data_IF_062597570838
#
_entry.id   IF_062597570838
#
_cell.length_a   1.000
_cell.length_b   1.000
_cell.length_c   1.000
_cell.angle_alpha   90.00
_cell.angle_beta   90.00
_cell.angle_gamma   90.00
#
_symmetry.space_group_name_H-M   'P 1'
#
loop_
_entity.id
_entity.type
_entity.pdbx_description
1 polymer ?
#
# COMPACT_ATOMS: atom_id res chain seq x y z
N UNK A 1 16.03 69.30 -19.84
CA UNK A 1 14.92 68.80 -19.23
C UNK A 1 15.24 66.96 -19.60
N UNK A 2 16.27 66.60 -18.45
CA UNK A 2 17.11 65.95 -18.16
C UNK A 2 15.92 64.45 -17.61
N UNK A 3 15.48 63.44 -18.85
CA UNK A 3 14.62 62.51 -17.97
C UNK A 3 15.71 61.13 -18.20
N UNK A 4 16.12 61.24 -16.79
CA UNK A 4 16.18 59.32 -16.34
C UNK A 4 15.93 58.44 -16.29
N UNK A 5 16.33 57.35 -17.17
CA UNK A 5 15.64 56.10 -17.65
C UNK A 5 16.33 55.29 -16.27
N UNK A 6 15.37 55.03 -15.51
CA UNK A 6 15.72 53.96 -14.66
C UNK A 6 15.81 52.18 -15.05
N UNK A 7 16.45 51.73 -14.98
CA UNK A 7 16.69 49.66 -15.30
C UNK A 7 15.50 49.62 -14.44
N UNK A 8 14.73 49.04 -14.60
CA UNK A 8 13.94 47.80 -13.79
C UNK A 8 14.78 46.85 -13.49
N UNK A 9 15.75 46.79 -12.57
CA UNK A 9 16.20 45.22 -12.10
C UNK A 9 15.02 44.30 -11.85
N UNK A 10 14.66 43.00 -12.90
CA UNK A 10 13.96 42.20 -12.14
C UNK A 10 15.09 41.17 -11.28
N UNK A 11 14.79 41.19 -10.37
CA UNK A 11 15.14 40.37 -9.20
C UNK A 11 14.32 38.99 -9.55
N UNK A 12 14.83 38.08 -10.47
CA UNK A 12 14.80 36.66 -10.37
C UNK A 12 15.23 35.85 -8.73
N UNK A 13 14.88 35.80 -8.07
CA UNK A 13 14.82 35.54 -6.68
C UNK A 13 14.14 33.37 -7.30
N UNK A 14 15.67 32.92 -7.72
CA UNK A 14 15.73 31.72 -7.44
C UNK A 14 15.67 31.08 -5.99
N UNK A 15 14.25 30.69 -5.88
CA UNK A 15 14.23 29.75 -4.36
C UNK A 15 14.32 28.43 -4.42
N UNK A 16 15.67 28.14 -4.71
CA UNK A 16 16.52 26.95 -5.04
C UNK A 16 16.45 26.29 -2.91
N UNK A 17 14.74 25.94 -3.04
CA UNK A 17 13.92 25.03 -1.86
C UNK A 17 14.75 23.77 -2.09
N UNK A 18 16.57 23.49 -1.50
CA UNK A 18 17.21 22.06 -1.03
C UNK A 18 15.88 22.05 0.00
N UNK A 19 14.84 21.10 -0.60
CA UNK A 19 14.12 20.10 0.35
C UNK A 19 15.34 19.24 0.87
N UNK A 20 16.48 19.15 1.83
CA UNK A 20 17.29 18.17 2.66
C UNK A 20 15.95 17.50 3.12
N UNK A 21 15.64 16.58 1.85
CA UNK A 21 15.00 15.53 2.83
C UNK A 21 16.02 14.61 3.82
N UNK A 22 15.96 15.23 5.19
CA UNK A 22 16.31 14.24 6.32
C UNK A 22 16.31 12.63 5.81
N UNK A 23 17.06 11.66 5.42
CA UNK A 23 16.92 10.69 5.32
C UNK A 23 16.61 9.79 6.67
N UNK A 24 14.99 9.49 6.94
CA UNK A 24 14.81 8.60 8.17
C UNK A 24 15.78 7.32 7.85
N UNK A 25 16.97 7.42 8.30
CA UNK A 25 17.91 6.31 8.69
C UNK A 25 17.10 4.96 8.81
N UNK A 26 16.98 4.18 8.46
CA UNK A 26 16.98 2.54 8.53
C UNK A 26 17.04 2.07 10.01
N UNK A 27 16.67 2.47 10.60
CA UNK A 27 16.24 2.08 12.22
C UNK A 27 14.64 1.43 12.25
N UNK A 28 13.53 1.90 11.25
CA UNK A 28 12.26 1.94 10.77
C UNK A 28 11.87 0.59 11.74
N UNK A 29 11.79 0.30 12.69
CA UNK A 29 10.58 -0.97 13.77
C UNK A 29 9.49 -0.60 12.35
N UNK A 30 9.11 -1.37 11.75
CA UNK A 30 7.74 -1.53 11.01
C UNK A 30 6.54 -1.08 11.74
N UNK A 31 6.18 -0.20 11.95
CA UNK A 31 4.65 0.31 12.77
C UNK A 31 3.56 -0.18 12.29
N UNK A 32 2.76 -0.73 13.42
CA UNK A 32 1.42 -1.49 12.78
C UNK A 32 0.70 -0.22 11.68
N UNK A 33 -0.10 -0.41 11.03
CA UNK A 33 -1.03 0.36 9.94
C UNK A 33 -1.97 0.77 10.18
N UNK A 34 -2.70 1.46 10.84
CA UNK A 34 -3.99 1.80 11.03
C UNK A 34 -5.14 1.14 9.71
N UNK A 35 -4.57 1.39 8.59
CA UNK A 35 -5.14 1.33 6.89
C UNK A 35 -5.81 0.23 7.17
N UNK A 36 -6.27 -0.55 5.85
CA UNK A 36 -6.73 -1.56 5.15
C UNK A 36 -6.65 -1.97 4.11
N UNK A 37 -6.27 -2.87 3.64
CA UNK A 37 -5.72 -3.50 2.13
C UNK A 37 -7.31 -3.93 1.24
N UNK A 38 -8.36 -3.67 1.83
CA UNK A 38 -9.57 -4.51 1.44
C UNK A 38 -9.72 -3.63 -0.13
N UNK A 39 -10.54 -4.03 -1.21
CA UNK A 39 -10.96 -3.15 -2.00
C UNK A 39 -12.09 -3.73 -2.52
N UNK A 40 -12.84 -3.06 -3.95
CA UNK A 40 -14.21 -3.27 -4.45
C UNK A 40 -13.74 -4.96 -5.44
N UNK A 41 -15.05 -5.14 -5.47
CA UNK A 41 -15.08 -6.45 -5.52
C UNK A 41 -14.76 -8.07 -4.85
N UNK A 42 -14.31 -7.91 -3.79
CA UNK A 42 -14.43 -8.99 -2.98
C UNK A 42 -15.91 -8.80 -2.24
N UNK A 43 -15.90 -9.72 -2.18
CA UNK A 43 -16.86 -10.95 -1.18
C UNK A 43 -16.76 -11.93 0.31
N UNK A 44 -16.94 -11.81 1.25
CA UNK A 44 -17.37 -12.51 2.07
C UNK A 44 -18.23 -13.37 2.84
N UNK A 45 -18.76 -14.51 2.78
CA UNK A 45 -20.36 -15.14 3.52
C UNK A 45 -19.71 -15.89 4.73
N UNK A 46 -20.17 -15.52 5.67
CA UNK A 46 -20.14 -16.26 6.81
C UNK A 46 -21.41 -16.75 7.45
N UNK A 47 -21.41 -18.33 8.01
CA UNK A 47 -22.73 -19.00 8.77
C UNK A 47 -22.26 -18.57 10.33
N UNK A 48 -23.43 -17.49 10.98
CA UNK A 48 -23.47 -17.40 12.01
C UNK A 48 -24.09 -18.79 13.10
N UNK A 49 -23.81 -18.76 14.26
CA UNK A 49 -23.99 -19.39 14.91
C UNK A 49 -25.34 -20.01 15.42
N UNK A 50 -26.48 -19.30 14.90
CA UNK A 50 -28.06 -19.83 14.65
C UNK A 50 -28.34 -19.97 13.68
N UNK A 51 -27.56 -20.14 12.54
CA UNK A 51 -27.72 -20.57 11.06
C UNK A 51 -28.27 -19.31 10.01
N UNK A 52 -27.86 -18.60 10.46
CA UNK A 52 -28.38 -17.04 9.58
C UNK A 52 -26.96 -17.11 8.90
N UNK A 53 -26.75 -16.48 7.86
CA UNK A 53 -25.80 -16.33 6.96
C UNK A 53 -25.86 -14.84 6.77
N UNK A 54 -24.21 -14.49 6.77
CA UNK A 54 -24.43 -12.75 6.61
C UNK A 54 -23.16 -12.84 5.20
N UNK A 55 -24.15 -11.81 4.16
CA UNK A 55 -22.86 -11.66 3.03
C UNK A 55 -22.52 -10.16 3.17
N UNK A 56 -21.53 -9.97 3.39
CA UNK A 56 -20.67 -8.77 3.15
C UNK A 56 -19.65 -8.68 1.69
N UNK A 57 -19.95 -7.47 1.46
CA UNK A 57 -20.21 -7.15 0.06
C UNK A 57 -18.65 -5.99 -0.06
N UNK A 58 -17.63 -5.57 -0.70
CA UNK A 58 -16.80 -4.17 -0.78
C UNK A 58 -17.14 -4.09 -2.34
N UNK A 59 -17.41 -2.75 -2.17
CA UNK A 59 -18.09 -2.02 -3.55
C UNK A 59 -17.57 -0.58 -3.94
N UNK A 60 -16.85 -0.86 -5.09
CA UNK A 60 -16.78 0.61 -5.30
C UNK A 60 -17.13 1.90 -5.47
N UNK A 61 -16.75 2.91 -5.69
CA UNK A 61 -17.42 4.16 -5.78
C UNK A 61 -17.59 4.13 -7.08
N UNK A 62 -18.50 5.10 -7.38
CA UNK A 62 -19.17 5.22 -8.53
C UNK A 62 -18.02 6.75 -9.64
N UNK A 63 -16.79 7.19 -8.00
CA UNK A 63 -16.26 8.05 -8.65
C UNK A 63 -15.30 8.44 -7.63
N UNK A 64 -14.24 8.83 -8.25
CA UNK A 64 -12.69 9.27 -7.45
C UNK A 64 -12.80 10.12 -6.66
N UNK A 65 -11.84 9.60 -5.17
CA UNK A 65 -11.65 10.70 -3.81
C UNK A 65 -10.60 10.82 -3.50
N UNK A 66 -9.96 11.83 -2.94
CA UNK A 66 -9.18 12.22 -2.72
C UNK A 66 -8.29 11.40 -1.60
N UNK A 67 -8.87 10.62 -0.44
CA UNK A 67 -8.90 9.32 0.41
C UNK A 67 -9.27 8.33 -0.15
N UNK A 68 -8.92 6.91 0.00
CA UNK A 68 -9.25 6.00 -0.50
C UNK A 68 -10.40 5.45 0.56
N UNK A 69 -11.93 5.22 -0.58
CA UNK A 69 -12.84 4.99 0.39
C UNK A 69 -13.59 3.76 -0.36
N UNK A 70 -14.29 2.78 0.62
CA UNK A 70 -14.92 1.97 0.15
C UNK A 70 -16.09 1.89 0.91
N UNK A 71 -17.43 1.05 0.03
CA UNK A 71 -18.74 1.00 0.38
C UNK A 71 -18.77 -0.19 0.74
N UNK A 72 -19.50 -0.88 2.04
CA UNK A 72 -19.53 -1.87 2.74
C UNK A 72 -20.88 -2.18 2.30
N UNK A 73 -21.51 -3.08 1.83
CA UNK A 73 -22.82 -4.06 2.48
C UNK A 73 -22.45 -5.46 3.11
N UNK A 74 -23.65 -5.09 3.96
CA UNK A 74 -24.07 -6.61 4.87
C UNK A 74 -25.53 -6.81 4.98
N UNK A 75 -25.59 -8.35 4.09
CA UNK A 75 -26.89 -8.87 3.83
C UNK A 75 -27.11 -9.95 4.86
N UNK A 76 -28.08 -9.58 5.99
CA UNK A 76 -28.13 -10.47 6.86
C UNK A 76 -29.95 -10.93 6.51
N UNK A 77 -29.79 -12.61 6.44
CA UNK A 77 -31.61 -12.92 5.53
C UNK A 77 -32.34 -11.94 5.28
N UNK A 78 -31.80 -11.12 4.32
CA UNK A 78 -32.40 -10.24 2.82
C UNK A 78 -32.69 -8.53 4.04
N UNK A 79 -32.23 -8.55 4.59
CA UNK A 79 -32.18 -6.98 5.49
C UNK A 79 -30.69 -7.07 4.74
N UNK A 80 -30.68 -5.70 4.21
CA UNK A 80 -29.26 -4.97 3.69
C UNK A 80 -28.69 -3.78 4.47
N UNK A 81 -27.89 -3.42 5.21
CA UNK A 81 -27.16 -2.66 5.67
C UNK A 81 -26.15 -2.21 4.61
N UNK A 82 -25.66 -0.92 4.51
CA UNK A 82 -24.46 -0.29 4.42
C UNK A 82 -23.87 0.76 4.92
N UNK A 83 -22.37 0.94 4.07
CA UNK A 83 -21.65 2.46 4.93
C UNK A 83 -20.61 2.60 3.90
N UNK A 84 -19.80 3.72 3.85
CA UNK A 84 -18.84 4.32 3.11
C UNK A 84 -17.78 4.54 4.76
N UNK A 85 -16.87 3.92 4.26
CA UNK A 85 -15.43 3.67 4.77
C UNK A 85 -14.07 4.52 4.28
N UNK A 86 -13.30 5.30 4.99
CA UNK A 86 -12.29 5.32 4.79
C UNK A 86 -11.37 4.62 5.27
N UNK A 87 -10.19 3.69 3.90
CA UNK A 87 -9.67 2.85 4.19
C UNK A 87 -8.40 2.97 4.43
N UNK A 88 -8.15 4.15 5.26
CA UNK A 88 -6.80 5.21 6.25
C UNK A 88 -6.73 4.82 7.61
N UNK A 89 -8.05 5.20 7.48
CA UNK A 89 -8.38 5.55 9.27
C UNK A 89 -9.11 4.62 9.78
N UNK A 90 -10.51 3.67 8.84
CA UNK A 90 -11.45 2.58 9.43
C UNK A 90 -12.35 3.58 9.81
N UNK A 91 -12.86 5.01 10.01
CA UNK A 91 -13.75 6.01 10.33
C UNK A 91 -14.71 5.61 8.96
N UNK A 92 -16.02 5.47 9.87
CA UNK A 92 -17.09 5.63 8.77
C UNK A 92 -17.25 6.68 8.47
N UNK A 93 -17.88 6.95 7.15
CA UNK A 93 -17.80 9.02 6.08
C UNK A 93 -19.81 9.20 6.38
N UNK A 94 -20.21 8.11 6.26
CA UNK A 94 -21.68 7.72 5.87
C UNK A 94 -22.19 6.82 5.65
N UNK A 95 -23.47 6.07 6.51
CA UNK A 95 -24.48 5.14 5.98
C UNK A 95 -25.04 4.29 7.57
N UNK A 96 -25.48 3.24 7.46
CA UNK A 96 -26.36 3.10 8.91
C UNK A 96 -25.35 1.80 9.19
N UNK A 97 -24.22 0.65 8.89
CA UNK A 97 -23.68 -0.01 9.33
C UNK A 97 -22.30 1.02 10.72
N UNK A 98 -21.85 0.49 11.72
CA UNK A 98 -21.37 1.20 12.76
C UNK A 98 -19.71 1.15 11.98
N UNK A 99 -18.88 1.98 12.79
CA UNK A 99 -17.34 1.64 12.35
C UNK A 99 -16.98 0.47 12.61
N UNK A 100 -15.58 0.39 11.61
CA UNK A 100 -15.19 -0.97 12.28
C UNK A 100 -14.54 -1.79 13.17
N UNK A 101 -14.49 -0.89 14.21
CA UNK A 101 -14.17 -1.30 15.56
C UNK A 101 -15.34 -1.79 16.22
N UNK A 102 -16.57 -1.68 15.59
CA UNK A 102 -17.95 -2.54 16.20
C UNK A 102 -17.82 -3.85 15.23
N UNK A 103 -17.89 -3.91 13.68
CA UNK A 103 -17.66 -4.57 13.11
C UNK A 103 -16.64 -4.70 12.37
N UNK A 104 -15.23 -5.83 13.22
CA UNK A 104 -14.49 -6.22 13.15
C UNK A 104 -14.35 -6.82 12.06
N UNK A 105 -14.57 -6.81 10.87
CA UNK A 105 -14.33 -8.02 9.62
C UNK A 105 -13.06 -8.03 8.89
N UNK A 106 -12.45 -7.08 9.18
CA UNK A 106 -11.16 -6.74 8.70
C UNK A 106 -10.37 -6.25 10.08
N UNK A 107 -8.73 -6.51 9.77
CA UNK A 107 -7.98 -5.69 11.00
C UNK A 107 -7.11 -5.03 10.54
N UNK A 108 -6.44 -3.79 10.83
CA UNK A 108 -5.21 -3.35 10.51
C UNK A 108 -3.96 -4.34 10.37
N UNK A 109 -3.23 -3.63 9.16
CA UNK A 109 -1.85 -4.12 8.74
C UNK A 109 -0.33 -3.84 9.63
N UNK A 110 0.41 -5.36 9.37
CA UNK A 110 1.65 -4.98 9.68
C UNK A 110 1.60 -5.53 11.69
N UNK A 111 0.34 -6.60 12.11
CA UNK A 111 0.24 -7.01 13.68
C UNK A 111 1.48 -7.65 13.57
N UNK A 112 1.94 -7.43 15.28
CA UNK A 112 2.69 -8.55 15.55
C UNK A 112 2.03 -9.27 16.84
N UNK A 113 2.82 -9.71 17.45
CA UNK A 113 2.62 -10.73 19.09
C UNK A 113 2.35 -9.04 19.84
N UNK A 114 1.78 -9.82 21.16
CA UNK A 114 1.78 -8.17 21.98
C UNK A 114 0.95 -7.11 21.50
N UNK A 115 1.37 -6.75 20.22
CA UNK A 115 -0.10 -5.36 20.16
C UNK A 115 -1.20 -5.54 20.85
N UNK A 116 -1.52 -4.27 20.64
CA UNK A 116 -3.51 -3.92 21.16
C UNK A 116 -4.01 -3.80 19.43
N UNK A 117 -5.10 -4.08 19.64
CA UNK A 117 -6.18 -3.64 18.79
C UNK A 117 -7.32 -2.95 19.64
N UNK A 118 -7.90 -1.92 19.36
CA UNK A 118 -9.65 -1.55 19.82
C UNK A 118 -10.57 -1.83 18.92
N UNK A 119 -11.17 -3.00 19.21
CA UNK A 119 -12.57 -3.53 18.58
C UNK A 119 -13.74 -3.53 19.79
N UNK A 120 -14.73 -3.21 19.04
CA UNK A 120 -15.83 -3.41 19.65
C UNK A 120 -16.18 -2.13 20.95
N UNK A 121 -16.50 -1.28 20.58
CA UNK A 121 -16.97 -0.29 21.57
C UNK A 121 -15.65 0.36 22.51
N UNK A 122 -14.41 0.52 21.63
CA UNK A 122 -13.25 0.80 22.31
C UNK A 122 -12.73 -0.82 23.23
N UNK A 123 -13.23 -1.73 23.24
CA UNK A 123 -12.08 -2.55 24.19
C UNK A 123 -11.08 -3.46 23.11
N UNK A 124 -10.09 -3.56 24.28
CA UNK A 124 -8.76 -3.68 23.55
C UNK A 124 -8.83 -5.07 24.03
N UNK A 125 -8.40 -5.81 22.62
CA UNK A 125 -7.55 -6.93 22.38
C UNK A 125 -6.17 -6.90 22.11
N UNK A 126 -5.45 -7.73 22.76
CA UNK A 126 -4.47 -8.23 22.73
C UNK A 126 -4.10 -9.01 21.67
N UNK A 127 -2.69 -9.07 20.64
CA UNK A 127 -2.74 -10.14 19.74
C UNK A 127 -1.76 -11.61 20.82
N UNK A 128 -2.42 -12.29 20.66
CA UNK A 128 -2.04 -13.34 21.16
C UNK A 128 -1.42 -14.66 20.76
N UNK A 129 -1.19 -14.61 19.16
CA UNK A 129 -0.48 -15.51 18.36
C UNK A 129 -0.64 -14.64 17.01
N UNK A 130 0.77 -15.11 16.49
CA UNK A 130 0.30 -14.78 14.84
C UNK A 130 1.77 -15.31 14.02
N UNK A 131 0.86 -15.89 13.07
CA UNK A 131 2.10 -16.88 12.22
C UNK A 131 1.10 -16.44 10.52
N UNK A 132 1.79 -16.98 9.79
CA UNK A 132 1.49 -16.63 8.10
C UNK A 132 -0.19 -16.89 7.93
N UNK A 133 -0.70 -17.97 8.42
CA UNK A 133 -2.00 -18.44 8.10
C UNK A 133 -3.01 -17.36 8.90
N UNK A 134 -2.32 -16.96 10.19
CA UNK A 134 -3.33 -16.67 11.30
C UNK A 134 -3.12 -15.36 12.12
N UNK A 135 -3.85 -14.77 12.48
CA UNK A 135 -3.88 -13.44 13.27
C UNK A 135 -4.64 -13.84 14.93
N UNK A 136 -4.18 -14.45 15.68
CA UNK A 136 -5.06 -14.21 17.00
C UNK A 136 -5.75 -13.30 18.20
N UNK A 137 -6.52 -12.94 18.01
CA UNK A 137 -6.66 -11.67 19.29
C UNK A 137 -8.21 -12.75 20.38
N UNK A 138 -7.49 -11.50 21.64
CA UNK A 138 -7.88 -12.01 23.32
C UNK A 138 -8.12 -11.15 23.72
N UNK A 139 -9.43 -10.44 24.40
CA UNK A 139 -9.53 -9.93 25.59
C UNK A 139 -9.55 -10.64 26.91
N UNK A 140 -9.30 -11.80 26.83
CA UNK A 140 -9.71 -12.88 28.22
C UNK A 140 -10.92 -13.72 27.80
N UNK A 141 -12.13 -12.69 27.36
CA UNK A 141 -13.62 -13.47 27.12
C UNK A 141 -13.61 -13.58 25.59
N UNK A 142 -13.28 -12.97 24.80
CA UNK A 142 -13.92 -13.16 23.34
C UNK A 142 -11.96 -13.31 22.81
N UNK A 143 -12.49 -14.54 21.99
CA UNK A 143 -11.19 -15.05 20.82
C UNK A 143 -12.02 -14.47 19.28
N UNK A 144 -10.90 -13.60 18.82
CA UNK A 144 -11.14 -13.59 17.23
C UNK A 144 -10.02 -14.04 16.46
N UNK A 145 -10.13 -14.68 15.47
CA UNK A 145 -9.30 -15.50 14.54
C UNK A 145 -9.30 -14.70 13.34
N UNK A 146 -8.17 -14.26 12.53
CA UNK A 146 -8.68 -13.25 11.30
C UNK A 146 -7.11 -14.19 10.67
N UNK A 147 -7.21 -13.53 9.29
CA UNK A 147 -6.57 -13.75 7.97
C UNK A 147 -4.81 -13.81 8.44
N UNK A 148 -3.77 -14.71 8.40
CA UNK A 148 -2.73 -13.37 8.77
C UNK A 148 -1.94 -12.74 7.57
N UNK A 149 -2.60 -13.10 6.38
CA UNK A 149 -2.10 -12.57 5.21
C UNK A 149 -3.18 -11.41 4.54
N UNK A 150 -4.27 -11.74 4.59
CA UNK A 150 -5.14 -10.70 4.56
C UNK A 150 -5.65 -9.59 5.31
N UNK A 151 -5.81 -10.24 6.72
CA UNK A 151 -6.58 -9.44 7.71
C UNK A 151 -8.32 -9.36 7.49
N UNK A 152 -8.82 -10.64 7.23
CA UNK A 152 -9.79 -10.70 6.85
C UNK A 152 -10.43 -11.40 8.47
N UNK A 153 -11.81 -11.40 8.85
CA UNK A 153 -12.26 -12.32 9.60
C UNK A 153 -12.19 -13.70 9.25
N UNK A 154 -11.67 -14.78 9.82
CA UNK A 154 -12.29 -15.93 9.37
C UNK A 154 -13.22 -16.67 10.66
N UNK A 155 -12.56 -16.84 12.00
CA UNK A 155 -13.71 -16.96 12.80
C UNK A 155 -13.88 -16.12 13.95
N UNK A 156 -14.96 -16.25 14.72
CA UNK A 156 -15.05 -14.69 15.99
C UNK A 156 -16.92 -14.09 16.49
N UNK A 157 -16.62 -14.15 17.59
CA UNK A 157 -17.90 -13.13 17.88
C UNK A 157 -17.98 -11.98 17.36
N UNK A 158 -19.30 -11.51 16.72
CA UNK A 158 -19.33 -10.23 16.17
C UNK A 158 -20.90 -9.87 16.47
N UNK A 159 -20.86 -8.35 16.80
CA UNK A 159 -22.24 -7.67 17.05
C UNK A 159 -23.30 -7.19 15.98
N UNK A 160 -24.01 -7.89 16.20
CA UNK A 160 -25.52 -7.86 14.81
C UNK A 160 -26.42 -7.28 15.75
N UNK A 161 -27.02 -6.57 15.37
CA UNK A 161 -28.47 -6.03 16.00
C UNK A 161 -28.80 -5.77 17.27
N UNK A 162 -27.78 -5.48 18.15
CA UNK A 162 -27.31 -5.81 19.77
C UNK A 162 -27.76 -7.03 20.08
N UNK A 163 -27.02 -8.31 18.97
CA UNK A 163 -27.29 -9.88 19.40
C UNK A 163 -25.61 -10.17 19.30
N UNK A 164 -25.20 -10.60 19.72
CA UNK A 164 -23.72 -11.52 19.55
C UNK A 164 -23.47 -13.04 19.10
N UNK A 165 -23.24 -12.91 18.27
CA UNK A 165 -23.15 -14.59 17.25
C UNK A 165 -21.63 -14.96 16.95
N UNK A 166 -21.54 -15.80 17.23
CA UNK A 166 -20.15 -16.82 16.77
C UNK A 166 -20.19 -16.85 15.40
N UNK A 167 -19.37 -15.68 14.37
CA UNK A 167 -19.16 -15.64 12.78
C UNK A 167 -18.19 -16.64 12.24
N UNK A 168 -18.33 -17.50 11.37
CA UNK A 168 -17.39 -18.25 10.89
C UNK A 168 -17.35 -18.25 9.32
N UNK A 169 -16.72 -17.85 8.65
CA UNK A 169 -16.35 -17.74 7.07
C UNK A 169 -16.53 -19.27 6.37
N UNK A 170 -17.16 -19.16 5.45
CA UNK A 170 -17.71 -20.17 4.53
C UNK A 170 -17.38 -20.04 3.26
N UNK A 171 -17.24 -18.84 3.30
CA UNK A 171 -16.61 -18.73 1.36
C UNK A 171 -16.29 -17.13 0.95
N UNK A 172 -15.69 -17.03 0.58
CA UNK A 172 -14.60 -15.75 -0.17
C UNK A 172 -14.82 -16.34 -1.70
N UNK A 173 -14.85 -14.89 -2.76
CA UNK A 173 -13.79 -15.12 -4.52
C UNK A 173 -12.71 -14.40 -4.01
N UNK A 174 -11.41 -14.66 -2.36
CA UNK A 174 -10.28 -14.06 -2.83
C UNK A 174 -10.22 -15.18 -3.19
N UNK A 175 -8.51 -15.38 -3.66
CA UNK A 175 -7.54 -16.21 -4.17
C UNK A 175 -6.54 -15.77 -3.10
N UNK A 176 -5.99 -16.41 -2.04
CA UNK A 176 -5.22 -16.38 -1.58
C UNK A 176 -3.72 -16.83 -1.81
N UNK A 177 -2.94 -16.27 -2.63
CA UNK A 177 -1.61 -16.45 -3.33
C UNK A 177 -0.37 -16.88 -2.26
N UNK A 178 -0.21 -16.84 -1.10
CA UNK A 178 0.26 -16.96 0.22
C UNK A 178 1.60 -18.11 -0.42
N UNK A 179 1.69 -19.14 -1.23
CA UNK A 179 2.77 -19.47 -1.83
C UNK A 179 3.81 -18.62 -2.84
N UNK A 180 2.76 -17.94 -3.66
CA UNK A 180 3.66 -17.16 -4.92
C UNK A 180 4.26 -16.04 -4.02
N UNK A 181 3.60 -15.64 -3.12
CA UNK A 181 4.49 -14.34 -2.35
C UNK A 181 5.31 -15.15 -1.22
N UNK A 182 5.44 -16.36 -0.63
CA UNK A 182 6.70 -16.54 0.12
C UNK A 182 7.27 -16.60 -0.66
N UNK A 183 7.24 -17.85 -1.83
CA UNK A 183 8.32 -18.29 -2.69
C UNK A 183 8.66 -17.49 -3.56
N UNK A 184 8.23 -16.53 -4.12
CA UNK A 184 8.92 -16.09 -5.74
C UNK A 184 9.04 -14.91 -5.95
N UNK A 185 7.44 -13.77 -5.14
CA UNK A 185 7.41 -12.31 -4.37
C UNK A 185 7.56 -12.03 -3.50
N UNK A 186 7.48 -10.54 -3.05
CA UNK A 186 7.65 -9.87 -1.91
C UNK A 186 6.35 -9.00 -1.62
N UNK A 187 5.48 -9.47 -0.73
CA UNK A 187 5.19 -8.65 0.20
C UNK A 187 5.75 -7.52 0.88
N UNK A 188 4.98 -6.15 1.05
CA UNK A 188 5.50 -4.82 1.51
C UNK A 188 6.73 -5.19 2.38
N UNK A 189 5.90 -6.02 3.39
CA UNK A 189 6.81 -6.24 5.04
C UNK A 189 7.67 -6.95 4.10
N UNK A 190 8.04 -8.14 3.49
CA UNK A 190 9.08 -8.97 3.48
C UNK A 190 9.93 -8.11 2.71
N UNK A 191 9.58 -7.75 1.54
CA UNK A 191 10.52 -6.75 0.78
C UNK A 191 11.75 -5.44 1.84
N UNK A 192 10.60 -4.70 2.77
CA UNK A 192 10.73 -3.86 3.74
C UNK A 192 12.52 -4.46 4.56
N UNK A 193 11.82 -5.98 5.30
CA UNK A 193 12.37 -6.49 6.17
C UNK A 193 14.09 -6.72 5.35
N UNK A 194 13.54 -7.44 3.92
CA UNK A 194 14.89 -7.84 3.17
C UNK A 194 15.33 -6.88 2.73
N UNK A 195 15.51 -5.84 2.61
CA UNK A 195 15.97 -4.36 2.37
C UNK A 195 17.00 -4.08 3.21
N UNK A 196 16.42 -3.90 4.87
CA UNK A 196 17.10 -3.70 5.81
C UNK A 196 17.91 -4.64 5.87
N UNK A 197 18.32 -5.67 5.79
CA UNK A 197 19.22 -6.96 5.51
C UNK A 197 19.87 -6.36 4.42
N UNK A 198 19.97 -5.76 3.70
CA UNK A 198 20.81 -5.73 2.43
C UNK A 198 21.22 -4.47 3.29
N UNK A 199 20.70 -3.73 3.64
CA UNK A 199 21.40 -2.14 4.09
C UNK A 199 22.26 -2.53 5.36
N UNK A 200 21.85 -3.12 6.01
CA UNK A 200 23.54 -3.80 7.24
C UNK A 200 24.14 -4.79 6.65
N UNK A 201 24.18 -5.62 5.56
CA UNK A 201 24.93 -6.28 5.05
C UNK A 201 26.19 -5.16 3.83
N UNK A 202 25.27 -4.49 3.58
CA UNK A 202 26.39 -3.40 2.57
C UNK A 202 26.59 -1.77 3.21
N UNK A 203 26.71 -2.00 3.94
CA UNK A 203 25.82 -0.48 5.03
C UNK A 203 27.28 1.17 4.47
N UNK A 204 28.08 0.57 4.05
CA UNK A 204 29.23 1.50 3.13
C UNK A 204 29.14 1.10 1.86
N UNK A 205 28.06 0.87 1.29
CA UNK A 205 27.99 1.29 -0.02
C UNK A 205 26.37 1.43 -0.55
N UNK A 206 25.30 0.75 0.49
CA UNK A 206 23.86 1.27 0.12
C UNK A 206 23.46 1.72 0.98
N UNK A 207 22.79 2.70 0.56
CA UNK A 207 22.06 3.90 1.52
C UNK A 207 20.05 3.55 1.49
N UNK A 208 19.29 3.11 2.35
CA UNK A 208 18.19 3.39 1.69
C UNK A 208 17.17 3.87 2.80
N UNK A 209 16.09 4.88 2.14
CA UNK A 209 15.70 5.77 2.44
C UNK A 209 14.14 5.59 1.93
N UNK A 210 13.32 6.22 3.00
CA UNK A 210 11.94 6.51 1.99
C UNK A 210 12.00 7.77 1.49
N UNK A 211 11.10 7.30 0.01
CA UNK A 211 10.87 8.84 -0.35
C UNK A 211 9.40 9.69 -0.50
N UNK A 212 8.64 8.87 0.71
CA UNK A 212 7.12 9.13 0.37
C UNK A 212 5.96 7.80 0.95
N UNK A 213 5.20 8.16 1.14
CA UNK A 213 4.29 6.89 1.72
C UNK A 213 3.12 6.89 0.63
N UNK A 214 2.39 5.67 0.23
CA UNK A 214 1.20 5.43 -0.43
C UNK A 214 0.48 5.93 0.46
N UNK A 215 -0.77 5.60 -0.40
CA UNK A 215 -2.23 6.20 0.36
C UNK A 215 -2.67 5.55 1.43
N UNK A 216 -2.55 4.28 1.78
CA UNK A 216 -2.60 3.11 2.78
C UNK A 216 -0.90 3.41 4.03
N UNK A 217 -0.52 4.60 3.71
CA UNK A 217 0.61 5.01 4.66
C UNK A 217 1.66 3.76 4.96
N UNK A 218 2.25 3.34 3.19
CA UNK A 218 3.64 2.38 3.12
C UNK A 218 4.50 3.34 3.06
N UNK A 219 6.14 3.24 3.78
CA UNK A 219 6.90 3.79 3.03
C UNK A 219 7.40 3.23 1.35
N UNK A 220 7.19 4.36 0.87
CA UNK A 220 8.26 3.90 -0.36
C UNK A 220 9.52 3.79 -0.60
N UNK A 221 10.11 3.00 -0.64
CA UNK A 221 11.92 2.72 -0.41
C UNK A 221 12.78 2.96 -1.86
N UNK A 222 13.51 3.52 -1.52
CA UNK A 222 14.66 3.54 -2.31
C UNK A 222 15.58 3.20 -2.07
N UNK A 223 16.50 2.91 -2.61
CA UNK A 223 18.24 2.18 -2.66
C UNK A 223 18.55 2.87 -3.38
N UNK A 224 19.37 3.63 -2.47
CA UNK A 224 20.67 4.68 -3.24
C UNK A 224 22.29 3.83 -3.19
N UNK A 225 22.88 3.36 -4.42
CA UNK A 225 24.18 3.51 -4.38
C UNK A 225 25.00 4.47 -5.26
N UNK A 226 25.57 4.82 -4.31
CA UNK A 226 26.80 6.47 -4.56
C UNK A 226 27.88 6.01 -5.70
N UNK A 227 27.85 6.72 -6.40
CA UNK A 227 29.43 6.48 -7.46
C UNK A 227 30.46 7.10 -6.47
N UNK A 228 31.42 6.28 -6.70
CA UNK A 228 32.84 6.40 -5.65
C UNK A 228 33.49 7.83 -5.94
N UNK A 229 33.08 8.30 -7.68
CA UNK A 229 33.76 9.52 -7.93
C UNK A 229 32.74 10.90 -7.89
N UNK A 230 33.47 11.82 -8.88
CA UNK A 230 32.46 12.89 -9.15
C UNK A 230 31.04 12.35 -10.09
N UNK A 231 29.57 12.63 -9.29
CA UNK A 231 28.79 11.93 -10.43
C UNK A 231 28.49 12.86 -11.46
N UNK A 232 28.28 11.99 -12.55
CA UNK A 232 28.11 12.45 -13.87
C UNK A 232 26.41 12.48 -14.26
N UNK A 233 26.35 11.24 -13.62
CA UNK A 233 23.84 10.79 -13.83
C UNK A 233 24.03 10.01 -12.46
N UNK A 234 22.77 9.86 -12.67
CA UNK A 234 22.25 8.58 -11.76
C UNK A 234 21.04 7.73 -13.06
N UNK A 235 21.06 6.57 -12.69
CA UNK A 235 20.30 5.65 -13.23
C UNK A 235 19.17 5.23 -12.29
N UNK A 236 17.96 5.21 -12.75
CA UNK A 236 16.84 5.45 -11.73
C UNK A 236 16.16 3.90 -12.41
N UNK A 237 15.56 3.26 -11.65
CA UNK A 237 14.84 2.14 -12.16
C UNK A 237 13.63 1.78 -10.82
N UNK A 238 12.45 1.69 -11.53
CA UNK A 238 11.36 1.51 -10.45
C UNK A 238 10.79 0.19 -10.41
N UNK A 239 10.13 -0.61 -9.82
CA UNK A 239 9.37 -2.12 -9.74
C UNK A 239 8.46 -1.67 -9.26
N UNK A 240 7.08 -2.62 -9.79
CA UNK A 240 6.33 -2.53 -9.44
C UNK A 240 4.97 -1.22 -9.44
N UNK A 241 5.09 -0.13 -10.16
CA UNK A 241 4.29 0.77 -10.04
C UNK A 241 2.75 0.61 -10.52
N UNK A 242 2.68 -0.69 -11.34
CA UNK A 242 1.88 -1.39 -11.25
C UNK A 242 1.50 -2.52 -10.42
N UNK A 243 0.56 -2.59 -9.64
CA UNK A 243 0.80 -3.63 -8.11
C UNK A 243 0.37 -4.83 -8.85
N UNK A 244 -0.29 -5.58 -9.48
CA UNK A 244 -0.63 -6.55 -9.90
C UNK A 244 0.77 -7.10 -11.16
N UNK A 245 2.04 -6.03 -11.36
CA UNK A 245 2.94 -6.98 -12.18
C UNK A 245 4.18 -7.26 -11.46
N UNK A 246 3.76 -7.91 -9.72
CA UNK A 246 4.61 -8.34 -8.86
C UNK A 246 6.00 -9.29 -9.35
N UNK A 247 6.26 -9.41 -10.56
CA UNK A 247 7.14 -9.90 -11.09
C UNK A 247 8.57 -8.46 -11.03
N UNK A 248 8.01 -7.41 -11.52
CA UNK A 248 8.61 -5.62 -11.66
C UNK A 248 9.81 -5.72 -10.42
N UNK A 249 8.70 -6.29 -9.27
CA UNK A 249 8.89 -5.48 -7.66
C UNK A 249 10.29 -6.79 -7.52
N UNK A 250 9.71 -7.95 -7.79
CA UNK A 250 11.36 -9.23 -8.18
C UNK A 250 12.40 -8.74 -8.35
N UNK A 251 12.18 -8.25 -9.49
CA UNK A 251 13.20 -8.05 -10.85
C UNK A 251 14.36 -6.86 -10.26
N UNK A 252 13.73 -5.82 -9.94
CA UNK A 252 14.41 -5.02 -9.23
C UNK A 252 15.20 -5.47 -7.99
N UNK A 253 14.18 -5.69 -7.06
CA UNK A 253 15.23 -6.34 -5.89
C UNK A 253 16.65 -7.50 -6.22
N UNK A 254 16.22 -8.09 -7.21
CA UNK A 254 17.44 -8.97 -7.99
C UNK A 254 18.42 -8.28 -8.31
N UNK A 255 18.32 -7.43 -8.93
CA UNK A 255 19.22 -6.74 -9.78
C UNK A 255 19.86 -5.72 -8.31
N UNK A 256 19.32 -5.02 -7.76
CA UNK A 256 19.75 -4.52 -6.58
C UNK A 256 21.01 -5.41 -5.90
N UNK A 257 20.40 -6.52 -5.33
CA UNK A 257 21.72 -7.93 -5.03
C UNK A 257 22.63 -8.20 -5.89
N UNK A 258 21.99 -8.39 -7.11
CA UNK A 258 23.61 -8.63 -7.90
C UNK A 258 24.58 -7.56 -8.51
N UNK A 259 23.77 -5.84 -8.52
CA UNK A 259 24.61 -5.01 -8.23
C UNK A 259 25.63 -4.47 -6.99
N UNK A 260 25.04 -5.01 -5.81
CA UNK A 260 25.76 -5.03 -4.72
C UNK A 260 27.20 -6.39 -4.33
N UNK A 261 26.24 -7.13 -4.89
CA UNK A 261 27.38 -8.59 -5.06
C UNK A 261 29.09 -8.34 -6.07
N UNK A 262 28.23 -7.33 -7.10
CA UNK A 262 29.13 -7.18 -8.33
C UNK A 262 29.73 -5.73 -8.14
N UNK A 263 29.81 -5.50 -7.41
CA UNK A 263 29.85 -3.88 -7.22
C UNK A 263 31.43 -3.17 -7.58
N UNK A 264 32.50 -3.98 -6.61
CA UNK A 264 33.86 -3.73 -6.78
C UNK A 264 34.66 -4.17 -8.26
N UNK A 265 33.33 -5.17 -8.91
CA UNK A 265 33.59 -5.29 -10.35
C UNK A 265 32.91 -4.20 -11.40
N UNK A 266 31.59 -3.41 -11.07
CA UNK A 266 31.30 -2.84 -11.14
C UNK A 266 32.07 -0.84 -11.97
N UNK A 267 32.77 -1.23 -10.51
CA UNK A 267 33.27 0.26 -9.89
C UNK A 267 35.19 -0.34 -11.04
N UNK A 268 35.26 -1.32 -10.70
CA UNK A 268 36.85 -1.78 -11.55
C UNK A 268 36.72 -0.99 -13.25
N UNK A 269 35.21 -2.07 -13.90
CA UNK A 269 34.67 -1.42 -15.47
C UNK A 269 34.37 0.23 -15.13
N UNK A 270 34.81 1.13 -14.35
CA UNK A 270 34.04 2.78 -14.28
C UNK A 270 32.76 2.62 -13.90
N UNK A 271 31.22 2.03 -14.58
CA UNK A 271 30.18 2.05 -14.32
C UNK A 271 30.07 3.12 -13.27
N UNK A 272 30.02 2.13 -11.99
CA UNK A 272 30.21 3.14 -10.76
C UNK A 272 31.21 4.10 -10.24
N UNK A 273 31.54 4.15 -10.98
CA UNK A 273 32.83 5.49 -10.31
C UNK A 273 32.03 6.85 -11.26
N UNK A 274 31.28 7.24 -12.09
CA UNK A 274 30.64 8.51 -11.65
C UNK A 274 29.24 7.96 -12.30
N UNK A 275 28.56 7.07 -12.46
CA UNK A 275 27.08 6.70 -12.19
C UNK A 275 26.83 6.15 -10.53
N UNK A 276 25.70 7.38 -10.11
CA UNK A 276 25.11 6.32 -8.91
C UNK A 276 23.36 5.54 -9.76
N UNK A 277 23.26 4.82 -8.61
CA UNK A 277 22.03 4.09 -9.05
C UNK A 277 20.49 4.13 -8.33
N UNK A 278 19.79 4.26 -8.31
CA UNK A 278 18.50 4.55 -7.66
C UNK A 278 17.43 3.33 -7.64
N UNK A 279 17.36 2.50 -6.98
CA UNK A 279 16.17 0.88 -7.21
C UNK A 279 15.58 1.54 -6.16
N UNK A 280 13.66 1.75 -6.88
CA UNK A 280 12.93 1.48 -5.85
C UNK A 280 11.97 0.36 -6.30
N UNK A 281 11.96 -0.74 -5.27
CA UNK A 281 11.66 -1.70 -5.87
C UNK A 281 9.61 -1.99 -5.88
N UNK A 282 9.86 -0.98 -5.42
CA UNK A 282 8.03 -1.35 -5.02
C UNK A 282 7.26 0.10 -4.88
N UNK A 283 7.60 0.73 -5.92
CA UNK A 283 6.47 2.29 -6.10
C UNK A 283 4.70 2.08 -5.71
N UNK A 284 4.28 0.79 -6.07
CA UNK A 284 2.69 0.88 -5.75
C UNK A 284 2.97 -0.19 -4.52
N UNK A 285 2.76 0.21 -3.56
CA UNK A 285 2.63 -1.11 -2.38
C UNK A 285 1.27 -1.41 -1.98
N UNK A 286 0.62 -0.45 -2.25
CA UNK A 286 -0.81 -0.66 -1.88
C UNK A 286 -1.41 -1.67 -2.99
N UNK A 287 -1.19 -1.16 -4.31
CA UNK A 287 -1.37 -2.27 -5.13
C UNK A 287 -0.70 -3.77 -5.41
N UNK A 288 0.19 -4.01 -4.46
CA UNK A 288 1.02 -5.19 -4.04
C UNK A 288 0.33 -5.96 -3.43
N UNK A 289 0.04 -5.34 -2.32
CA UNK A 289 -0.61 -5.72 -1.04
C UNK A 289 -2.37 -6.29 -1.41
N UNK A 290 -2.90 -5.30 -2.02
CA UNK A 290 -3.80 -5.83 -3.08
C UNK A 290 -4.01 -7.50 -3.94
N UNK A 291 -2.86 -7.58 -4.66
CA UNK A 291 -2.17 -8.57 -5.36
C UNK A 291 -2.17 -10.01 -4.81
N UNK A 292 -1.85 -9.53 -3.49
CA UNK A 292 -2.24 -11.56 -2.20
C UNK A 292 -3.19 -12.06 -2.52
N UNK A 293 -4.37 -11.83 -2.69
CA UNK A 293 -5.61 -12.34 -2.44
C UNK A 293 -6.57 -11.87 -3.54
N UNK A 294 -6.61 -10.92 -4.00
CA UNK A 294 -7.16 -10.59 -5.66
C UNK A 294 -7.23 -11.88 -6.64
N UNK A 295 -8.27 -12.03 -7.13
CA UNK A 295 -8.31 -12.85 -7.92
C UNK A 295 -8.03 -11.65 -9.40
N UNK A 296 -7.20 -12.78 -10.13
CA UNK A 296 -6.68 -11.79 -11.80
C UNK A 296 -7.55 -12.44 -12.49
N UNK A 297 -8.46 -12.85 -12.49
CA UNK A 297 -10.13 -13.73 -13.14
C UNK A 297 -10.95 -14.04 -12.14
N UNK A 298 -12.01 -13.03 -12.76
CA UNK A 298 -12.09 -12.59 -14.49
C UNK A 298 -11.46 -11.28 -14.08
N UNK A 299 -11.32 -11.03 -15.96
CA UNK A 299 -9.97 -9.97 -15.95
C UNK A 299 -10.92 -8.57 -15.61
N UNK A 300 -12.31 -8.55 -14.94
CA UNK A 300 -12.76 -7.52 -14.76
C UNK A 300 -12.11 -6.84 -12.95
N UNK A 301 -11.31 -7.78 -12.44
CA UNK A 301 -11.02 -7.21 -11.38
C UNK A 301 -9.08 -6.76 -11.25
N UNK A 302 -8.70 -6.91 -12.48
CA UNK A 302 -7.34 -6.21 -12.60
C UNK A 302 -7.12 -4.81 -11.92
N UNK A 303 -8.16 -4.22 -12.10
CA UNK A 303 -7.65 -2.58 -12.05
C UNK A 303 -7.49 -2.82 -10.37
N UNK A 304 -8.36 -3.42 -9.32
CA UNK A 304 -8.10 -3.41 -7.90
C UNK A 304 -6.79 -4.07 -7.29
N UNK A 305 -5.54 -4.48 -7.84
CA UNK A 305 -4.42 -4.71 -8.20
C UNK A 305 -3.47 -3.87 -8.51
N UNK A 306 -4.09 -3.69 -9.85
CA UNK A 306 -3.21 -2.14 -10.78
C UNK A 306 -2.71 -1.20 -10.27
N UNK A 307 -3.88 -0.27 -10.04
CA UNK A 307 -4.30 0.53 -9.45
C UNK A 307 -3.64 0.66 -8.02
N UNK A 308 -3.12 2.25 -7.82
CA UNK A 308 -2.94 2.70 -6.32
C UNK A 308 -4.31 2.51 -5.20
N UNK A 309 -4.24 2.63 -3.97
CA UNK A 309 -5.78 2.58 -3.48
C UNK A 309 -6.80 3.36 -3.86
N UNK A 310 -6.38 4.54 -4.41
CA UNK A 310 -7.51 5.09 -4.70
C UNK A 310 -7.70 4.90 -6.35
N UNK A 311 -7.45 3.73 -6.94
CA UNK A 311 -7.95 3.20 -8.30
C UNK A 311 -7.44 4.10 -9.14
N UNK A 312 -6.12 4.70 -9.01
CA UNK A 312 -5.35 5.40 -10.25
C UNK A 312 -4.27 4.73 -11.07
N UNK A 313 -3.95 4.69 -12.27
CA UNK A 313 -3.06 4.03 -12.87
C UNK A 313 -1.89 4.91 -12.48
N UNK A 314 -0.76 4.76 -11.90
CA UNK A 314 0.33 5.74 -11.67
C UNK A 314 1.04 6.34 -13.09
N UNK A 315 0.31 5.48 -13.78
CA UNK A 315 1.93 5.27 -15.25
C UNK A 315 1.16 6.03 -16.34
N UNK A 316 -0.39 6.37 -15.67
CA UNK A 316 -1.45 7.42 -16.23
C UNK A 316 -1.27 8.70 -16.07
N UNK A 317 -0.92 9.03 -14.76
CA UNK A 317 -0.66 10.10 -13.71
C UNK A 317 -0.03 10.96 -13.88
N UNK A 318 1.38 10.77 -14.45
CA UNK A 318 2.10 11.93 -14.89
C UNK A 318 1.51 13.27 -15.92
N UNK A 319 2.31 14.16 -15.34
CA UNK A 319 1.54 15.27 -16.30
C UNK A 319 2.00 15.26 -18.20
N UNK A 320 3.01 14.54 -18.58
CA UNK A 320 3.20 14.38 -19.94
C UNK A 320 1.98 13.48 -20.31
N UNK A 321 1.34 14.64 -21.42
CA UNK A 321 0.22 14.38 -22.15
C UNK A 321 -1.15 13.74 -21.31
N UNK A 322 -1.06 13.89 -20.18
CA UNK A 322 -2.04 13.42 -19.30
C UNK A 322 -3.34 13.26 -20.10
N UNK A 323 -3.88 14.64 -20.51
CA UNK A 323 -5.39 14.73 -20.77
C UNK A 323 -5.43 13.16 -22.32
N UNK A 324 -4.10 12.89 -23.06
CA UNK A 324 -4.33 11.84 -23.89
C UNK A 324 -4.26 10.27 -23.28
N UNK A 325 -3.19 10.54 -22.26
CA UNK A 325 -2.49 9.00 -21.93
C UNK A 325 -3.15 8.36 -21.37
N UNK A 326 -4.53 8.79 -20.11
CA UNK A 326 -5.22 7.42 -19.69
C UNK A 326 -6.65 7.97 -19.77
N UNK A 327 -7.89 6.80 -19.44
CA UNK A 327 -9.09 7.44 -19.01
C UNK A 327 -9.20 8.27 -18.42
N UNK A 328 -10.67 9.30 -18.10
CA UNK A 328 -11.36 9.81 -17.52
C UNK A 328 -12.01 9.24 -16.39
N UNK A 329 -12.55 7.90 -16.90
CA UNK A 329 -13.45 7.54 -16.38
C UNK A 329 -13.19 6.31 -15.40
N UNK A 330 -13.47 6.64 -13.99
CA UNK A 330 -13.08 6.19 -12.68
C UNK A 330 -12.97 4.59 -12.78
N UNK A 331 -14.35 4.08 -13.58
CA UNK A 331 -14.16 2.20 -13.93
C UNK A 331 -13.25 1.75 -14.49
N UNK A 332 -12.09 2.67 -15.30
CA UNK A 332 -11.36 2.44 -16.11
C UNK A 332 -10.05 1.83 -15.66
N UNK A 333 -9.09 0.95 -16.08
CA UNK A 333 -8.13 0.09 -15.20
C UNK A 333 -7.21 1.31 -15.90
N UNK A 334 -6.78 2.17 -16.49
CA UNK A 334 -6.55 3.37 -17.14
C UNK A 334 -6.70 4.37 -16.45
N UNK A 335 -7.22 4.61 -15.54
CA UNK A 335 -7.93 6.07 -15.07
C UNK A 335 -6.72 6.70 -14.56
N UNK A 336 -6.85 7.93 -15.12
CA UNK A 336 -5.56 8.58 -14.71
C UNK A 336 -5.67 9.75 -13.63
N UNK A 337 -6.63 9.47 -12.71
CA UNK A 337 -6.71 10.70 -11.67
C UNK A 337 -7.95 11.97 -12.40
N UNK A 338 -7.99 12.34 -11.44
CA UNK A 338 -8.54 13.90 -11.59
C UNK A 338 -7.71 15.08 -11.87
N UNK A 339 -6.39 15.26 -11.68
CA UNK A 339 -5.31 15.90 -12.30
C UNK A 339 -4.33 15.15 -12.23
N UNK A 340 -3.04 15.92 -13.08
CA UNK A 340 -1.66 15.21 -13.17
C UNK A 340 -0.79 15.69 -11.93
N UNK A 341 -0.58 14.18 -11.53
CA UNK A 341 0.45 13.83 -10.45
C UNK A 341 -0.06 14.50 -9.20
N UNK A 342 -1.46 13.55 -8.89
CA UNK A 342 -2.02 13.48 -7.87
C UNK A 342 -2.06 13.23 -6.99
N UNK A 343 -1.10 11.58 -7.59
CA UNK A 343 -1.48 10.48 -6.77
C UNK A 343 -0.23 10.62 -5.61
N UNK A 344 0.03 10.16 -4.41
CA UNK A 344 1.77 10.75 -3.57
C UNK A 344 2.69 9.71 -3.74
N UNK A 345 2.36 8.59 -4.62
CA UNK A 345 3.15 7.75 -5.36
C UNK A 345 4.00 8.00 -6.16
N UNK A 346 3.05 8.61 -7.31
CA UNK A 346 3.99 9.54 -8.52
C UNK A 346 4.80 10.60 -8.08
N UNK A 347 4.16 11.85 -7.02
CA UNK A 347 4.96 13.04 -6.48
C UNK A 347 5.74 12.48 -5.95
N UNK A 348 6.26 11.14 -4.79
CA UNK A 348 7.32 10.87 -4.27
C UNK A 348 8.66 10.48 -5.68
N UNK A 349 8.31 9.67 -6.29
CA UNK A 349 9.02 9.80 -7.53
C UNK A 349 9.93 10.62 -8.24
N UNK A 350 9.03 11.61 -7.89
CA UNK A 350 9.10 12.79 -8.88
C UNK A 350 9.73 13.83 -7.94
N UNK A 351 9.77 13.31 -7.03
CA UNK A 351 10.60 14.52 -5.86
C UNK A 351 12.33 13.79 -5.61
N UNK A 352 12.65 12.54 -6.53
CA UNK A 352 13.78 12.61 -6.43
C UNK A 352 15.07 12.75 -7.65
N UNK A 353 13.51 13.16 -8.93
CA UNK A 353 14.20 13.13 -10.38
C UNK A 353 14.73 14.29 -10.31
#
# INVERSE_FOLDING_TARGET
MIKRIYPYFITIVILTQFIQLTPILSHTTIEKLESMDVRSGIYTLYELSDGRILNVTYNSLNKYTKTPLINVTIDICGRTLWAIYNLTNRMRIYGELWNWEVYPLWIPKIIKENDKIQLYDHRVFNVIGTNETSIILSNNETKLIYDGFSGVLLEGEIEIFNETLNAKMIKTNMKFRREYFNNLYFDWKTLTIKLMELESKYKDILKIYSIGKSLLGREIWACEITGIGKEEGVILIDGGMHGSEVIGVRVAYKLLETILEEYNELVGKGLLRNLSIIIIPMLNPDGVEMSKYSPPIPIIHIKDGRCNANGVDLNRNFGYSWTLGGSPYYNSTTYRGEEPESEPEVKALKNIL
#
